data_IF_609846967446
#
_entry.id   IF_609846967446
#
_cell.length_a   1.000
_cell.length_b   1.000
_cell.length_c   1.000
_cell.angle_alpha   90.00
_cell.angle_beta   90.00
_cell.angle_gamma   90.00
#
_symmetry.space_group_name_H-M   'P 1'
#
loop_
_entity.id
_entity.type
_entity.pdbx_description
1 polymer ?
#
# COMPACT_ATOMS: atom_id res chain seq x y z
N UNK A 1 4.41 7.43 0.83
CA UNK A 1 3.12 6.63 1.11
C UNK A 1 2.23 7.50 1.94
N UNK A 2 2.46 7.67 3.03
CA UNK A 2 1.96 9.34 3.88
C UNK A 2 0.76 9.87 3.01
N UNK A 3 1.72 10.98 1.83
CA UNK A 3 1.06 11.76 1.30
C UNK A 3 0.37 11.07 0.48
N UNK A 4 0.02 9.97 -0.25
CA UNK A 4 -0.72 9.09 -1.02
C UNK A 4 -2.03 8.57 -0.61
N UNK A 5 -1.96 8.54 0.97
CA UNK A 5 -2.87 7.78 1.62
C UNK A 5 -3.51 9.29 2.13
N UNK A 6 -3.23 10.35 2.58
CA UNK A 6 -3.67 11.37 3.02
C UNK A 6 -4.36 12.10 1.55
N UNK A 7 -3.56 11.86 0.21
CA UNK A 7 -4.66 12.02 -0.81
C UNK A 7 -5.92 11.37 -1.21
N UNK A 8 -5.96 10.13 -1.39
CA UNK A 8 -6.72 8.73 -0.98
C UNK A 8 -8.00 9.13 0.27
N UNK A 9 -7.84 9.41 1.16
CA UNK A 9 -8.39 9.42 2.30
C UNK A 9 -9.27 10.68 2.06
N UNK A 10 -9.42 11.49 1.34
CA UNK A 10 -9.50 12.84 0.83
C UNK A 10 -10.64 12.87 -0.19
N UNK A 11 -10.64 11.78 -1.21
CA UNK A 11 -11.51 11.20 -2.12
C UNK A 11 -12.52 10.63 -1.75
N UNK A 12 -11.69 9.59 -0.62
CA UNK A 12 -12.47 8.33 -0.11
C UNK A 12 -12.30 8.24 1.39
N UNK A 13 -13.27 8.73 2.33
CA UNK A 13 -13.23 8.88 3.61
C UNK A 13 -13.63 7.70 4.47
N UNK A 14 -13.68 6.73 3.33
CA UNK A 14 -14.13 5.28 4.47
C UNK A 14 -12.41 4.30 4.58
N UNK A 15 -11.84 5.10 3.51
CA UNK A 15 -10.36 4.23 3.90
C UNK A 15 -9.63 5.02 5.40
N UNK A 16 -9.47 3.97 5.78
CA UNK A 16 -9.13 4.14 7.47
C UNK A 16 -7.97 3.29 7.47
N UNK A 17 -6.73 3.99 8.35
CA UNK A 17 -5.03 3.27 8.54
C UNK A 17 -5.83 2.24 9.86
N UNK A 18 -5.12 0.77 9.91
CA UNK A 18 -4.68 0.79 10.58
C UNK A 18 -3.82 0.97 11.31
N UNK A 19 -3.50 1.28 12.29
CA UNK A 19 -2.57 1.66 13.00
C UNK A 19 -1.68 0.86 14.16
N UNK A 20 -2.69 -0.19 14.86
CA UNK A 20 -2.31 -1.28 15.04
C UNK A 20 -0.93 -2.30 14.08
N UNK A 21 -0.36 -2.57 13.22
CA UNK A 21 0.58 -2.83 12.68
C UNK A 21 1.82 -2.01 12.50
N UNK A 22 1.72 -0.81 12.99
CA UNK A 22 2.82 0.37 12.84
C UNK A 22 4.38 -0.36 13.59
N UNK A 23 5.28 -0.43 13.10
CA UNK A 23 6.63 -1.04 13.30
C UNK A 23 6.45 -2.74 13.00
N UNK A 24 5.53 -2.96 12.90
CA UNK A 24 5.60 -4.75 12.59
C UNK A 24 6.85 -4.65 11.24
N UNK A 25 6.71 -3.61 10.17
CA UNK A 25 7.69 -4.36 9.24
C UNK A 25 8.87 -2.36 9.11
N UNK A 26 10.21 -2.93 8.36
CA UNK A 26 11.05 -1.96 8.34
C UNK A 26 11.44 -2.13 7.03
N UNK A 27 11.03 -0.92 5.86
CA UNK A 27 11.09 -1.32 4.59
C UNK A 27 12.26 -0.63 4.44
N UNK A 28 13.33 -1.04 3.82
CA UNK A 28 14.54 -0.51 3.39
C UNK A 28 14.16 -0.43 1.89
N UNK A 29 14.93 1.03 1.28
CA UNK A 29 14.77 1.17 0.03
C UNK A 29 16.61 1.48 -0.43
N UNK A 30 17.05 0.40 -1.36
CA UNK A 30 18.73 0.70 -1.17
C UNK A 30 19.36 0.83 -0.80
N UNK A 31 20.44 1.32 -1.08
CA UNK A 31 21.48 2.04 0.23
C UNK A 31 20.82 2.95 1.35
N UNK A 32 19.78 3.34 1.04
CA UNK A 32 19.41 4.25 1.76
C UNK A 32 18.41 3.76 3.84
N UNK A 33 18.14 4.41 4.68
CA UNK A 33 18.18 4.11 5.70
C UNK A 33 16.48 3.20 5.71
N UNK A 34 16.54 2.33 6.26
CA UNK A 34 15.24 1.75 7.06
C UNK A 34 14.16 2.89 7.33
N UNK A 35 12.99 2.45 6.85
CA UNK A 35 11.65 3.26 7.08
C UNK A 35 10.51 2.56 7.69
N UNK A 36 10.58 2.66 9.25
CA UNK A 36 9.44 2.20 9.94
C UNK A 36 8.06 2.34 9.29
N UNK A 37 6.92 1.07 9.22
CA UNK A 37 5.87 1.04 9.15
C UNK A 37 5.11 1.66 9.70
N UNK A 38 4.12 2.88 9.27
CA UNK A 38 2.75 3.66 10.37
C UNK A 38 1.52 2.88 10.14
N UNK A 39 1.10 2.23 9.21
CA UNK A 39 0.32 1.21 9.49
C UNK A 39 -0.39 0.93 8.33
N UNK A 40 -1.58 0.12 8.10
CA UNK A 40 -1.83 -0.30 7.07
C UNK A 40 -3.10 -0.11 6.63
N UNK A 41 -3.05 0.71 5.02
CA UNK A 41 -4.94 1.09 5.07
C UNK A 41 -5.04 -0.40 3.59
N UNK A 42 -6.81 -0.61 3.87
CA UNK A 42 -6.97 -1.29 3.29
C UNK A 42 -7.77 -0.41 2.60
N UNK A 43 -7.68 -0.82 0.84
CA UNK A 43 -7.80 -0.14 0.02
C UNK A 43 -9.26 -0.91 -0.93
N UNK A 44 -10.69 -0.93 -1.13
CA UNK A 44 -11.57 -1.64 -1.93
C UNK A 44 -10.83 -1.16 -3.53
N UNK A 45 -10.94 -1.87 -4.57
CA UNK A 45 -10.47 -2.06 -6.04
C UNK A 45 -11.20 -2.23 -6.63
N UNK A 46 -11.34 -2.36 -7.69
CA UNK A 46 -12.20 -3.26 -8.59
C UNK A 46 -11.90 -4.73 -8.67
N UNK A 47 -10.67 -5.30 -8.34
CA UNK A 47 -9.87 -6.57 -8.21
C UNK A 47 -10.17 -7.35 -6.42
N UNK A 48 -10.63 -6.24 -5.73
CA UNK A 48 -10.59 -6.50 -4.71
C UNK A 48 -10.28 -5.67 -3.27
N UNK A 49 -10.37 -6.22 -2.07
CA UNK A 49 -9.92 -5.45 -0.98
C UNK A 49 -8.05 -5.81 -1.00
N UNK A 50 -7.12 -4.83 -0.73
CA UNK A 50 -5.70 -4.58 -0.78
C UNK A 50 -5.35 -4.16 0.18
N UNK A 51 -4.38 -4.46 0.88
CA UNK A 51 -3.63 -3.99 1.87
C UNK A 51 -2.52 -3.24 1.42
N UNK A 52 -2.67 -2.10 1.89
CA UNK A 52 -1.28 -0.70 1.45
C UNK A 52 -0.71 -0.49 2.63
N UNK A 53 0.35 -0.69 2.51
CA UNK A 53 1.43 -0.75 3.43
C UNK A 53 2.28 1.02 3.60
N UNK A 54 1.56 1.67 4.37
CA UNK A 54 1.92 3.33 4.80
C UNK A 54 3.28 3.25 5.39
N UNK A 55 4.14 3.91 4.59
CA UNK A 55 5.21 4.65 5.09
C UNK A 55 5.51 6.16 5.29
N UNK A 56 6.52 6.55 6.07
CA UNK A 56 7.19 7.75 5.68
C UNK A 56 7.93 8.35 4.71
N UNK A 57 7.58 7.33 3.52
CA UNK A 57 8.88 7.46 2.59
C UNK A 57 8.05 8.05 1.53
N UNK A 58 8.82 8.81 0.22
CA UNK A 58 8.24 9.46 -0.85
C UNK A 58 7.98 8.25 -1.79
N UNK A 59 7.87 7.06 -1.81
CA UNK A 59 8.02 6.22 -2.65
C UNK A 59 5.99 6.25 -2.55
N UNK A 60 5.61 5.63 -3.46
CA UNK A 60 4.48 4.86 -3.72
C UNK A 60 3.76 3.94 -2.81
N UNK A 61 2.58 3.83 -2.61
CA UNK A 61 1.95 2.22 -2.00
C UNK A 61 2.06 1.16 -2.72
N UNK A 62 3.05 0.87 -1.38
CA UNK A 62 3.65 -0.78 -1.89
C UNK A 62 1.91 -2.12 -1.99
N UNK A 63 2.32 -2.22 -3.23
CA UNK A 63 1.14 -3.81 -3.47
C UNK A 63 1.86 -4.58 -2.81
N UNK A 64 0.85 -5.25 -1.66
CA UNK A 64 1.55 -6.70 -0.95
C UNK A 64 1.61 -7.88 -2.05
N UNK A 65 2.74 -8.70 -2.14
CA UNK A 65 2.73 -9.94 -3.22
C UNK A 65 1.59 -10.96 -2.34
N UNK A 66 1.21 -10.86 -0.83
CA UNK A 66 0.61 -12.00 -0.49
C UNK A 66 -0.89 -11.76 -1.09
N UNK A 67 -1.26 -10.53 -1.55
CA UNK A 67 -2.85 -10.06 -1.64
C UNK A 67 -2.44 -10.50 -3.24
N UNK A 68 -1.34 -10.07 -3.91
CA UNK A 68 -1.30 -10.59 -5.71
C UNK A 68 -1.69 -12.04 -5.44
N UNK A 69 -1.35 -12.40 -4.60
CA UNK A 69 -1.26 -14.50 -4.84
C UNK A 69 -2.57 -14.80 -4.40
N UNK A 70 -3.15 -13.83 -3.14
CA UNK A 70 -4.60 -14.51 -2.68
C UNK A 70 -5.91 -13.85 -3.75
N UNK A 71 -5.41 -12.63 -4.58
CA UNK A 71 -6.48 -12.31 -5.21
C UNK A 71 -6.25 -12.82 -6.72
N UNK A 72 -4.98 -13.44 -6.79
CA UNK A 72 -4.79 -13.89 -8.23
C UNK A 72 -4.67 -13.13 -9.42
N UNK A 73 -4.16 -11.41 -8.91
CA UNK A 73 -4.25 -10.75 -9.53
C UNK A 73 -2.89 -10.75 -10.40
N UNK A 74 -2.46 -9.61 -11.03
CA UNK A 74 -1.13 -9.00 -11.92
C UNK A 74 -0.75 -8.12 -12.04
N UNK A 75 -0.07 -7.08 -12.16
CA UNK A 75 0.17 -5.97 -13.08
C UNK A 75 0.60 -6.06 -14.60
N UNK A 76 -0.16 -6.10 -15.64
CA UNK A 76 -0.18 -6.08 -17.10
C UNK A 76 0.70 -4.76 -17.84
N UNK A 77 1.96 -4.73 -16.94
CA UNK A 77 2.80 -3.48 -18.18
C UNK A 77 2.72 -3.03 -19.63
N UNK A 78 1.95 -4.25 -20.38
CA UNK A 78 2.00 -3.92 -21.59
C UNK A 78 0.44 -3.09 -21.95
N UNK A 79 -0.46 -3.13 -20.73
CA UNK A 79 -1.85 -2.46 -21.14
C UNK A 79 -2.01 -1.42 -19.79
N UNK A 80 -1.07 -1.28 -18.80
CA UNK A 80 -0.64 -0.58 -17.92
C UNK A 80 -2.40 -0.87 -16.42
N UNK A 81 -2.73 -1.59 -17.16
CA UNK A 81 -3.49 -2.71 -16.06
C UNK A 81 -3.80 -3.60 -15.26
N UNK A 82 -4.31 -3.53 -13.98
CA UNK A 82 -4.24 -4.71 -13.00
C UNK A 82 -5.24 -5.70 -13.29
N UNK A 83 -4.85 -7.01 -13.44
CA UNK A 83 -5.24 -8.25 -14.34
C UNK A 83 -5.71 -9.12 -13.26
#
# INVERSE_FOLDING_TARGET
>A
GKEQYLALAREDPTVTIDTSTAGKASIKFGKGEATALIGTAQVSTEIGEINFEVLKAPTPFLLCLADIDRLKVYFNNTIDELV
#
